data_IF_358085176543
#
_entry.id   IF_358085176543
#
_cell.length_a   1.000
_cell.length_b   1.000
_cell.length_c   1.000
_cell.angle_alpha   90.00
_cell.angle_beta   90.00
_cell.angle_gamma   90.00
#
_symmetry.space_group_name_H-M   'P 1'
#
loop_
_entity.id
_entity.type
_entity.pdbx_description
1 polymer ?
#
# COMPACT_ATOMS: atom_id res chain seq x y z
N UNK A 1 -21.45 -1.74 18.78
CA UNK A 1 -20.25 -0.48 18.47
C UNK A 1 -19.77 -0.62 16.89
N UNK A 2 -20.23 0.65 16.35
CA UNK A 2 -19.76 0.52 15.00
C UNK A 2 -17.75 1.07 14.81
N UNK A 3 -17.26 -0.20 15.14
CA UNK A 3 -15.81 0.21 14.65
C UNK A 3 -15.36 0.79 13.55
N UNK A 4 -16.26 0.40 12.33
CA UNK A 4 -16.17 0.47 10.90
C UNK A 4 -16.12 1.84 11.10
N UNK A 5 -14.81 2.23 10.57
CA UNK A 5 -13.80 3.31 9.57
C UNK A 5 -13.11 3.71 10.78
N UNK A 6 -13.25 3.51 12.13
CA UNK A 6 -12.55 4.39 12.99
C UNK A 6 -10.21 4.47 12.08
N UNK A 7 -9.75 5.49 11.88
CA UNK A 7 -8.39 5.76 11.51
C UNK A 7 -7.79 5.34 12.79
N UNK A 8 -7.88 5.68 13.86
CA UNK A 8 -6.88 4.82 14.99
C UNK A 8 -6.75 3.42 14.86
N UNK A 9 -8.37 2.85 14.74
CA UNK A 9 -8.19 1.26 14.59
C UNK A 9 -7.12 0.54 13.53
N UNK A 10 -7.54 1.44 12.31
CA UNK A 10 -7.15 1.22 10.96
C UNK A 10 -5.89 1.17 11.11
N UNK A 11 -5.12 2.27 11.55
CA UNK A 11 -3.69 3.01 12.09
C UNK A 11 -3.08 1.69 13.15
N UNK A 12 -3.45 1.44 13.67
CA UNK A 12 -3.07 0.49 15.02
C UNK A 12 -3.44 -0.77 14.18
N UNK A 13 -4.09 -1.76 14.04
CA UNK A 13 -4.14 -2.92 12.88
C UNK A 13 -2.99 -2.26 11.78
N UNK A 14 -2.80 -1.66 10.97
CA UNK A 14 -1.26 -1.48 10.12
C UNK A 14 -0.52 -1.84 10.68
N UNK A 15 -0.07 -0.97 11.68
CA UNK A 15 1.20 -1.15 12.54
C UNK A 15 1.60 -1.93 13.29
N UNK A 16 0.52 -3.02 13.90
CA UNK A 16 0.49 -4.03 14.14
C UNK A 16 1.02 -5.33 12.98
N UNK A 17 0.50 -5.09 12.18
CA UNK A 17 0.19 -6.11 10.99
C UNK A 17 1.92 -5.96 10.48
N UNK A 18 2.44 -4.60 10.03
CA UNK A 18 3.65 -4.70 9.98
C UNK A 18 5.13 -4.97 10.70
N UNK A 19 4.96 -4.77 12.29
CA UNK A 19 5.56 -5.58 12.88
C UNK A 19 5.64 -6.85 12.23
N UNK A 20 4.46 -7.36 12.94
CA UNK A 20 4.57 -8.80 12.43
C UNK A 20 5.22 -9.60 11.91
N UNK A 21 4.89 -8.65 10.12
CA UNK A 21 5.42 -9.15 9.19
C UNK A 21 7.18 -9.26 8.96
N UNK A 22 7.78 -8.05 9.73
CA UNK A 22 9.02 -7.80 10.02
C UNK A 22 10.23 -9.00 10.54
N UNK A 23 8.84 -9.67 11.38
CA UNK A 23 9.70 -10.92 12.03
C UNK A 23 9.26 -12.05 11.48
N UNK A 24 8.57 -12.07 10.44
CA UNK A 24 8.15 -13.90 9.97
C UNK A 24 9.14 -13.99 8.73
N UNK A 25 8.97 -15.71 8.45
CA UNK A 25 10.03 -16.14 7.33
C UNK A 25 9.51 -16.10 6.34
N UNK A 26 10.06 -16.15 5.22
CA UNK A 26 9.61 -15.98 3.77
C UNK A 26 8.26 -17.56 3.86
N UNK A 27 8.22 -18.64 4.57
CA UNK A 27 7.19 -19.51 4.31
C UNK A 27 5.48 -19.09 5.00
N UNK A 28 5.97 -18.06 5.82
CA UNK A 28 4.61 -17.66 6.00
C UNK A 28 4.18 -16.87 5.11
N UNK A 29 4.60 -16.16 4.17
CA UNK A 29 3.87 -15.69 2.94
C UNK A 29 3.25 -16.54 1.92
N UNK A 30 1.99 -17.35 2.30
CA UNK A 30 1.41 -18.29 1.09
C UNK A 30 0.35 -17.37 0.22
N UNK A 31 0.11 -17.63 -0.78
CA UNK A 31 -0.19 -17.54 -2.07
C UNK A 31 -1.74 -16.60 -1.61
N UNK A 32 -2.11 -17.26 -0.35
CA UNK A 32 -3.50 -17.02 0.02
C UNK A 32 -3.42 -15.77 0.84
N UNK A 33 -2.25 -15.94 2.14
CA UNK A 33 -2.18 -14.38 2.77
C UNK A 33 -2.36 -13.64 2.67
N UNK A 34 -0.86 -13.43 1.34
CA UNK A 34 -0.38 -12.40 0.64
C UNK A 34 -1.68 -11.46 -0.30
N UNK A 35 -2.48 -12.50 -0.76
CA UNK A 35 -3.63 -12.27 -1.58
C UNK A 35 -4.49 -11.20 -0.66
N UNK A 36 -5.02 -11.97 0.78
CA UNK A 36 -5.24 -11.30 1.71
C UNK A 36 -4.85 -10.04 2.00
N UNK A 37 -3.92 -9.99 2.83
CA UNK A 37 -2.95 -8.73 3.08
C UNK A 37 -3.13 -7.55 1.70
N UNK A 38 -2.99 -8.10 0.33
CA UNK A 38 -2.93 -7.41 -0.22
C UNK A 38 -3.74 -6.75 -0.87
N UNK A 39 -5.28 -8.03 -0.64
CA UNK A 39 -6.49 -7.10 -1.05
C UNK A 39 -7.20 -5.83 0.30
N UNK A 40 -6.44 -6.52 1.73
CA UNK A 40 -6.73 -5.34 3.13
C UNK A 40 -6.02 -4.20 2.67
N UNK A 41 -4.67 -3.99 2.58
CA UNK A 41 -3.83 -2.90 2.27
C UNK A 41 -4.83 -1.49 0.71
N UNK A 42 -4.99 -2.55 -0.24
CA UNK A 42 -5.76 -2.15 -1.46
C UNK A 42 -7.19 -1.28 -0.97
N UNK A 43 -7.77 -1.44 -0.32
CA UNK A 43 -9.22 -1.76 0.64
C UNK A 43 -8.77 -0.49 1.41
N UNK A 44 -7.51 -0.41 2.62
CA UNK A 44 -7.06 0.79 3.10
C UNK A 44 -6.70 2.07 2.20
N UNK A 45 -6.34 2.08 0.81
CA UNK A 45 -5.70 2.66 0.51
C UNK A 45 -6.96 3.70 -0.52
N UNK A 46 -8.41 2.64 -0.40
CA UNK A 46 -9.30 3.14 -1.47
C UNK A 46 -10.37 4.14 -0.53
N UNK A 47 -10.10 4.60 0.58
CA UNK A 47 -11.21 4.96 1.56
C UNK A 47 -11.18 6.46 0.95
N UNK A 48 -11.97 7.11 1.19
CA UNK A 48 -12.56 8.52 0.39
C UNK A 48 -11.93 9.52 1.98
N UNK A 49 -12.01 8.74 3.27
CA UNK A 49 -11.25 10.02 4.40
C UNK A 49 -9.85 9.17 4.35
N UNK A 50 -9.04 8.96 3.16
CA UNK A 50 -7.83 8.57 3.38
C UNK A 50 -6.48 9.39 4.67
N UNK A 51 -6.31 8.58 5.72
CA UNK A 51 -5.08 9.58 6.35
C UNK A 51 -4.02 8.85 5.81
N UNK A 52 -2.73 9.96 5.84
CA UNK A 52 -1.56 9.69 5.30
C UNK A 52 -0.92 8.37 6.10
N UNK A 53 -0.65 8.59 7.44
CA UNK A 53 -0.49 8.19 8.21
C UNK A 53 -1.28 6.44 8.29
N UNK A 54 -2.16 5.79 8.14
CA UNK A 54 -2.94 4.31 7.35
C UNK A 54 -2.28 4.04 5.86
N UNK A 55 -2.25 5.08 4.69
CA UNK A 55 -1.44 5.36 3.83
C UNK A 55 -0.41 4.48 3.81
N UNK A 56 0.38 5.40 4.55
CA UNK A 56 2.16 5.14 4.90
C UNK A 56 2.25 3.45 5.19
N UNK A 57 1.28 2.80 6.36
CA UNK A 57 1.82 1.80 6.72
C UNK A 57 0.82 0.73 5.69
N UNK A 58 -0.24 1.16 5.25
CA UNK A 58 -0.02 0.26 4.28
C UNK A 58 0.97 -0.39 2.93
N UNK A 59 0.94 1.04 2.92
CA UNK A 59 2.45 0.76 1.66
C UNK A 59 3.79 0.46 1.90
N UNK A 60 3.77 0.32 3.40
CA UNK A 60 4.98 -0.54 3.56
C UNK A 60 4.96 -1.76 4.14
N UNK A 61 3.64 -2.30 4.48
CA UNK A 61 2.98 -3.75 4.36
C UNK A 61 3.27 -3.95 2.69
N UNK A 62 2.74 -3.35 2.15
CA UNK A 62 2.96 -4.01 0.26
C UNK A 62 3.97 -3.96 -0.21
N UNK A 63 4.94 -3.44 0.36
CA UNK A 63 6.60 -3.33 -0.18
C UNK A 63 7.19 -4.47 0.67
N UNK A 64 6.48 -5.42 1.78
CA UNK A 64 7.42 -6.83 2.68
C UNK A 64 6.53 -7.55 1.69
N UNK A 65 5.45 -8.11 1.51
CA UNK A 65 4.84 -8.79 0.75
C UNK A 65 5.10 -8.78 -0.64
N UNK A 66 5.35 -7.70 -1.42
CA UNK A 66 5.89 -7.70 -2.59
C UNK A 66 7.06 -8.35 -2.89
N UNK A 67 7.93 -8.58 -2.43
CA UNK A 67 9.08 -9.36 -2.01
C UNK A 67 9.39 -11.01 -1.95
N UNK A 68 7.85 -11.50 -1.78
CA UNK A 68 7.68 -12.52 -1.74
C UNK A 68 6.34 -13.24 -2.83
N UNK A 69 6.09 -12.06 -3.69
CA UNK A 69 5.04 -12.30 -4.71
C UNK A 69 5.44 -12.90 -5.64
N UNK A 70 4.42 -14.09 -6.27
CA UNK A 70 5.25 -14.17 -7.76
C UNK A 70 4.51 -13.89 -8.31
N UNK A 71 4.84 -13.95 -9.92
CA UNK A 71 4.82 -13.10 -10.79
C UNK A 71 3.17 -13.00 -11.37
N UNK A 72 2.14 -14.19 -11.32
CA UNK A 72 0.94 -12.93 -11.21
C UNK A 72 0.55 -12.37 -10.10
N UNK A 73 0.70 -12.70 -9.32
CA UNK A 73 0.51 -12.37 -7.60
C UNK A 73 0.56 -10.66 -7.83
N UNK A 74 2.29 -10.72 -8.37
CA UNK A 74 2.62 -8.91 -8.65
C UNK A 74 1.81 -8.55 -9.57
N UNK A 75 1.55 -9.52 -10.82
CA UNK A 75 1.16 -8.65 -11.47
C UNK A 75 -0.35 -7.79 -11.41
N UNK A 76 -1.03 -8.96 -10.70
CA UNK A 76 -2.18 -8.25 -9.93
C UNK A 76 -1.95 -7.34 -9.03
N UNK A 77 -1.44 -7.00 -8.45
CA UNK A 77 -0.38 -5.80 -7.76
C UNK A 77 -1.18 -4.87 -8.41
N UNK A 78 -0.29 -4.72 -8.89
CA UNK A 78 0.12 -3.41 -10.13
C UNK A 78 -1.19 -2.98 -10.54
N UNK A 79 -1.64 -4.12 -10.98
CA UNK A 79 -3.16 -3.60 -11.66
C UNK A 79 -4.13 -3.02 -10.36
N UNK A 80 -3.91 -3.59 -9.77
CA UNK A 80 -4.99 -3.02 -8.53
C UNK A 80 -4.49 -1.68 -8.07
N UNK A 81 -3.14 -1.40 -7.64
CA UNK A 81 -2.49 -0.23 -7.58
C UNK A 81 -3.17 0.84 -8.23
N UNK A 82 -2.68 0.30 -10.20
CA UNK A 82 -3.37 1.20 -10.83
C UNK A 82 -5.08 2.01 -11.16
N UNK A 83 -5.68 1.05 -10.48
CA UNK A 83 -7.00 0.92 -10.17
C UNK A 83 -7.26 2.09 -9.59
N UNK A 84 -6.28 2.04 -8.06
CA UNK A 84 -6.38 2.67 -6.89
C UNK A 84 -6.20 4.67 -7.47
N UNK A 85 -5.20 4.26 -8.20
CA UNK A 85 -4.54 5.76 -8.21
C UNK A 85 -5.65 6.20 -9.71
N UNK A 86 -6.08 5.32 -10.40
CA UNK A 86 -7.39 6.14 -11.20
C UNK A 86 -8.34 6.27 -10.77
N UNK A 87 -8.92 5.62 -9.33
CA UNK A 87 -10.07 6.37 -8.37
C UNK A 87 -9.39 7.50 -7.64
N UNK A 88 -8.18 7.73 -6.98
CA UNK A 88 -7.92 9.21 -6.62
C UNK A 88 -7.97 10.35 -7.56
N UNK A 89 -7.53 10.06 -8.94
CA UNK A 89 -7.37 10.94 -9.86
C UNK A 89 -8.82 11.69 -10.05
N UNK A 90 -9.22 10.54 -10.29
CA UNK A 90 -11.02 11.02 -10.40
C UNK A 90 -12.04 11.18 -9.64
N UNK A 91 -11.69 11.59 -8.47
CA UNK A 91 -12.46 11.51 -7.10
C UNK A 91 -11.47 12.57 -6.20
N UNK A 92 -10.19 12.97 -6.93
CA UNK A 92 -9.40 13.55 -5.95
C UNK A 92 -8.88 14.37 -6.87
N UNK A 93 -8.72 15.21 -7.63
CA UNK A 93 -8.70 15.88 -8.74
C UNK A 93 -6.86 17.12 -8.49
N UNK A 94 -7.76 17.44 -7.34
CA UNK A 94 -6.64 18.43 -6.72
C UNK A 94 -5.44 17.80 -5.90
N UNK A 95 -6.00 16.61 -5.63
CA UNK A 95 -4.73 15.97 -4.18
C UNK A 95 -3.54 15.14 -4.88
N UNK A 96 -4.17 14.70 -6.35
CA UNK A 96 -3.26 13.59 -6.87
C UNK A 96 -2.14 14.18 -7.43
N UNK A 97 -2.42 15.68 -8.14
CA UNK A 97 -0.85 16.44 -8.30
C UNK A 97 0.51 16.20 -7.28
N UNK A 98 -0.20 15.98 -6.10
CA UNK A 98 1.26 16.44 -5.34
C UNK A 98 2.26 15.01 -4.92
N UNK A 99 1.14 13.95 -4.88
CA UNK A 99 1.67 12.25 -4.63
C UNK A 99 2.39 11.73 -5.60
N UNK A 100 2.31 11.98 -6.90
CA UNK A 100 2.95 11.63 -7.95
C UNK A 100 4.68 12.31 -7.83
N UNK A 101 4.68 13.71 -7.81
CA UNK A 101 5.98 13.76 -7.96
C UNK A 101 6.97 13.62 -6.35
N UNK A 102 6.34 12.83 -5.30
CA UNK A 102 6.93 12.48 -4.17
C UNK A 102 7.32 11.07 -4.35
N UNK A 103 6.86 10.26 -5.58
CA UNK A 103 6.88 9.16 -5.64
C UNK A 103 7.75 8.42 -6.42
N UNK A 104 8.15 9.09 -7.74
CA UNK A 104 9.10 8.81 -8.34
C UNK A 104 10.79 9.22 -7.52
N UNK A 105 11.72 8.56 -6.92
CA UNK A 105 13.37 8.94 -6.68
C UNK A 105 13.85 9.29 -7.99
N UNK A 106 14.16 10.62 -7.53
CA UNK A 106 14.80 11.59 -8.85
C UNK A 106 16.84 11.06 -8.23
N UNK A 107 16.66 9.53 -8.87
CA UNK A 107 18.27 9.25 -9.01
C UNK A 107 18.60 9.46 -10.23
N UNK A 108 18.79 10.77 -10.76
CA UNK A 108 19.33 10.66 -11.97
C UNK A 108 19.94 12.48 -11.77
N UNK A 109 20.58 12.42 -11.04
CA UNK A 109 21.33 13.75 -11.50
C UNK A 109 22.81 13.76 -10.92
N UNK A 110 23.90 13.19 -11.03
CA UNK A 110 25.32 12.77 -10.75
C UNK A 110 25.81 11.96 -11.88
N UNK A 111 25.49 12.84 -12.82
CA UNK A 111 26.69 12.38 -14.20
C UNK A 111 26.62 13.78 -15.09
N UNK A 112 27.45 14.61 -14.44
CA UNK A 112 28.08 15.49 -15.47
C UNK A 112 28.85 16.07 -14.90
N UNK A 113 30.55 15.62 -14.70
CA UNK A 113 31.66 16.24 -14.40
C UNK A 113 32.25 15.98 -14.96
#
# INVERSE_FOLDING_TARGET
MKCNGSATIRLSAACLIGQCLCSYDPAFFTVERSTQLTAWCCWQLRDKLLSEDVALQASKILMVISRHLNEDQFKSLVERLASICRFEVSHQPNASLKVLVSLIPIESSKAIS
#
